data_IF_441156690307
#
_entry.id   IF_441156690307
#
_cell.length_a   1.000
_cell.length_b   1.000
_cell.length_c   1.000
_cell.angle_alpha   90.00
_cell.angle_beta   90.00
_cell.angle_gamma   90.00
#
_symmetry.space_group_name_H-M   'P 1'
#
loop_
_entity.id
_entity.type
_entity.pdbx_description
1 polymer ?
#
# COMPACT_ATOMS: atom_id res chain seq x y z
N UNK A 1 -17.47 6.75 -19.45
CA UNK A 1 -17.05 7.12 -17.96
C UNK A 1 -17.11 5.54 -16.95
N UNK A 2 -17.75 5.26 -17.44
CA UNK A 2 -17.93 3.48 -16.60
C UNK A 2 -17.08 2.73 -16.95
N UNK A 3 -16.42 2.64 -18.26
CA UNK A 3 -15.42 1.44 -18.39
C UNK A 3 -14.10 1.99 -17.91
N UNK A 4 -14.13 3.48 -17.82
CA UNK A 4 -12.48 3.73 -17.12
C UNK A 4 -13.46 3.02 -15.44
N UNK A 5 -14.36 3.75 -15.09
CA UNK A 5 -14.58 3.13 -13.54
C UNK A 5 -14.32 2.02 -13.11
N UNK A 6 -14.66 1.02 -14.33
CA UNK A 6 -14.73 -0.41 -13.92
C UNK A 6 -13.07 -0.79 -14.35
N UNK A 7 -12.53 -0.36 -15.58
CA UNK A 7 -10.70 -0.95 -15.22
C UNK A 7 -9.83 0.02 -14.32
N UNK A 8 -10.38 0.63 -13.61
CA UNK A 8 -9.62 1.60 -12.21
C UNK A 8 -9.92 0.71 -11.36
N UNK A 9 -11.37 -0.33 -10.52
CA UNK A 9 -10.93 -0.94 -10.10
C UNK A 9 -10.32 -2.48 -10.19
N UNK A 10 -10.49 -3.13 -11.55
CA UNK A 10 -9.90 -4.02 -12.10
C UNK A 10 -8.61 -3.58 -11.53
N UNK A 11 -7.96 -2.90 -11.61
CA UNK A 11 -6.57 -2.22 -11.84
C UNK A 11 -5.71 -2.09 -10.19
N UNK A 12 -6.58 -1.65 -9.08
CA UNK A 12 -6.68 -1.56 -7.74
C UNK A 12 -6.86 -2.72 -7.15
N UNK A 13 -7.76 -3.55 -7.43
CA UNK A 13 -7.51 -4.98 -6.99
C UNK A 13 -6.54 -6.12 -7.34
N UNK A 14 -6.03 -5.81 -8.51
CA UNK A 14 -4.76 -7.13 -9.10
C UNK A 14 -3.93 -6.24 -8.09
N UNK A 15 -3.44 -4.75 -7.90
CA UNK A 15 -2.70 -4.06 -7.21
C UNK A 15 -2.48 -5.21 -5.68
N UNK A 16 -3.65 -4.64 -5.35
CA UNK A 16 -3.65 -5.53 -3.86
C UNK A 16 -3.56 -6.82 -4.22
N UNK A 17 -4.10 -7.85 -4.75
CA UNK A 17 -3.86 -9.04 -5.20
C UNK A 17 -2.37 -9.86 -4.76
N UNK A 18 -1.58 -8.84 -5.62
CA UNK A 18 0.03 -8.85 -6.37
C UNK A 18 0.54 -8.60 -4.42
N UNK A 19 0.58 -7.79 -4.05
CA UNK A 19 0.94 -7.25 -2.58
C UNK A 19 0.62 -8.32 -2.01
N UNK A 20 -0.58 -9.01 -1.56
CA UNK A 20 -0.28 -10.26 -0.82
C UNK A 20 0.17 -11.37 -1.08
N UNK A 21 0.05 -11.33 -2.41
CA UNK A 21 1.38 -12.94 -2.95
C UNK A 21 2.50 -12.29 -2.53
N UNK A 22 3.30 -11.08 -2.55
CA UNK A 22 4.35 -10.78 -2.46
C UNK A 22 4.85 -10.77 -0.96
N UNK A 23 3.81 -11.24 -0.06
CA UNK A 23 4.47 -10.85 1.51
C UNK A 23 5.25 -12.06 1.98
N UNK A 24 4.20 -13.36 1.73
CA UNK A 24 5.46 -14.52 2.04
C UNK A 24 7.22 -14.62 1.51
N UNK A 25 7.48 -14.41 0.39
CA UNK A 25 8.45 -13.73 -0.73
C UNK A 25 9.30 -12.67 0.26
N UNK A 26 9.07 -11.89 0.22
CA UNK A 26 9.18 -10.59 1.27
C UNK A 26 9.35 -10.86 2.50
N UNK A 27 8.69 -11.29 3.52
CA UNK A 27 9.16 -11.76 4.65
C UNK A 27 10.06 -12.82 4.65
N UNK A 28 10.10 -13.84 3.59
CA UNK A 28 11.52 -14.88 4.13
C UNK A 28 12.70 -14.43 3.28
N UNK A 29 12.74 -13.45 2.30
CA UNK A 29 13.72 -13.13 1.98
C UNK A 29 14.40 -11.72 2.18
N UNK A 30 13.59 -11.07 3.58
CA UNK A 30 13.74 -9.71 3.49
C UNK A 30 15.46 -8.91 4.45
N UNK A 31 16.54 -9.88 4.29
CA UNK A 31 17.33 -9.45 4.58
C UNK A 31 18.19 -9.08 3.24
N UNK A 32 18.02 -9.96 1.79
CA UNK A 32 18.35 -9.30 0.55
C UNK A 32 17.39 -8.05 0.07
N UNK A 33 16.82 -7.46 0.87
CA UNK A 33 15.78 -6.50 0.34
C UNK A 33 16.40 -5.20 0.68
N UNK A 34 16.26 -3.91 -0.47
CA UNK A 34 16.96 -3.11 -0.10
C UNK A 34 16.38 -2.10 1.33
N UNK A 35 15.04 -2.13 1.60
CA UNK A 35 15.27 -1.65 2.71
C UNK A 35 15.67 -2.36 4.45
N UNK A 36 16.14 -3.59 4.02
CA UNK A 36 17.10 -4.12 5.25
C UNK A 36 18.44 -3.39 4.92
N UNK A 37 19.13 -3.28 3.49
CA UNK A 37 20.64 -2.44 3.61
C UNK A 37 20.33 -1.43 3.68
N UNK A 38 19.30 -0.40 3.55
CA UNK A 38 19.16 0.79 3.59
C UNK A 38 19.10 1.07 5.27
N UNK A 39 18.49 0.25 6.05
CA UNK A 39 18.32 0.48 7.66
C UNK A 39 19.67 -0.03 8.42
N UNK A 40 19.77 -1.12 7.87
CA UNK A 40 21.41 -2.03 8.84
C UNK A 40 22.17 -1.49 8.26
N UNK A 41 22.93 -1.03 6.91
CA UNK A 41 23.74 -0.90 6.10
C UNK A 41 24.61 -2.25 5.32
N UNK A 42 25.40 -2.01 5.12
CA UNK A 42 26.06 -3.30 3.85
C UNK A 42 27.52 -3.92 4.57
N UNK A 43 27.24 -3.02 5.86
CA UNK A 43 28.59 -3.97 6.92
C UNK A 43 27.75 -3.95 8.36
N UNK A 44 27.96 -4.84 8.44
CA UNK A 44 27.81 -5.44 10.15
C UNK A 44 28.41 -5.07 10.98
N UNK A 45 28.92 -3.37 10.85
CA UNK A 45 29.66 -3.22 12.15
C UNK A 45 28.45 -2.79 13.27
N UNK A 46 28.84 -3.43 14.26
CA UNK A 46 28.04 -3.17 15.74
C UNK A 46 28.12 -1.57 15.78
N UNK A 47 26.82 -1.29 15.66
CA UNK A 47 26.72 0.41 16.20
C UNK A 47 26.56 0.26 17.57
N UNK A 48 27.57 0.78 18.04
CA UNK A 48 27.49 1.16 19.30
C UNK A 48 26.63 2.41 19.72
N UNK A 49 25.81 2.98 19.93
CA UNK A 49 25.15 4.04 20.17
C UNK A 49 25.39 4.26 21.97
N UNK A 50 26.43 5.65 22.01
CA UNK A 50 27.02 5.87 23.37
C UNK A 50 25.36 6.67 23.87
N UNK A 51 25.03 6.03 25.25
CA UNK A 51 23.66 6.63 25.91
C UNK A 51 23.93 7.08 27.18
N UNK A 52 24.64 7.85 27.33
CA UNK A 52 25.07 8.34 28.58
C UNK A 52 26.59 7.83 29.52
N UNK A 53 27.07 8.07 28.14
CA UNK A 53 28.41 7.39 28.35
C UNK A 53 28.82 5.90 28.87
N UNK A 54 27.58 4.98 28.62
CA UNK A 54 27.67 3.58 28.34
C UNK A 54 27.19 2.99 26.70
N UNK A 55 28.08 2.58 26.23
CA UNK A 55 27.75 1.47 25.34
C UNK A 55 27.32 0.89 24.87
N UNK A 56 26.07 1.20 24.33
CA UNK A 56 24.85 0.00 23.94
C UNK A 56 24.92 -0.38 22.57
N UNK A 57 25.54 -1.43 22.30
CA UNK A 57 25.62 -2.18 21.38
C UNK A 57 24.36 -2.64 20.64
N UNK A 58 23.68 -1.69 19.96
CA UNK A 58 22.60 -2.25 19.31
C UNK A 58 22.83 -3.56 18.57
N UNK A 59 22.40 -4.98 18.92
CA UNK A 59 22.24 -6.22 18.06
C UNK A 59 21.71 -6.06 16.69
N UNK A 60 22.18 -6.74 15.86
CA UNK A 60 21.97 -7.05 14.40
C UNK A 60 21.05 -7.59 14.30
N UNK A 61 20.01 -7.99 15.45
CA UNK A 61 18.57 -8.60 15.59
C UNK A 61 17.69 -7.56 15.70
N UNK A 62 17.91 -6.16 16.45
CA UNK A 62 17.42 -5.12 16.82
C UNK A 62 17.15 -4.10 15.44
N UNK A 63 18.18 -4.35 14.71
CA UNK A 63 18.49 -3.38 13.42
C UNK A 63 17.42 -3.92 12.81
N UNK A 64 17.53 -5.56 12.57
CA UNK A 64 16.25 -6.43 11.83
C UNK A 64 14.67 -6.14 11.76
N UNK A 65 14.71 -5.88 13.43
CA UNK A 65 13.21 -5.58 13.63
C UNK A 65 12.64 -4.32 12.81
N UNK A 66 13.84 -3.53 13.29
CA UNK A 66 13.23 -1.65 12.89
C UNK A 66 13.25 -1.86 11.22
N UNK A 67 13.94 -2.47 10.62
CA UNK A 67 14.17 -2.79 9.23
C UNK A 67 13.02 -3.59 8.65
N UNK A 68 12.28 -4.15 8.98
CA UNK A 68 11.35 -5.17 9.12
C UNK A 68 9.68 -4.07 9.36
N UNK A 69 9.60 -3.84 10.10
CA UNK A 69 8.85 -2.11 10.46
C UNK A 69 8.96 -1.08 9.43
N UNK A 70 9.85 -0.42 9.16
CA UNK A 70 10.06 0.10 8.07
C UNK A 70 9.55 -0.28 6.50
N UNK A 71 10.20 -1.60 6.57
CA UNK A 71 9.25 -2.53 5.31
C UNK A 71 7.92 -2.49 5.30
N UNK A 72 7.58 -2.86 6.13
CA UNK A 72 5.68 -3.04 6.34
C UNK A 72 5.15 -1.56 6.08
N UNK A 73 5.63 -0.41 6.84
CA UNK A 73 5.39 1.31 6.47
C UNK A 73 5.38 1.16 5.16
N UNK A 74 6.31 1.09 4.40
CA UNK A 74 6.19 1.12 2.62
C UNK A 74 4.91 0.47 2.12
N UNK A 75 5.00 -1.09 2.80
CA UNK A 75 4.06 -2.13 2.28
C UNK A 75 2.76 -1.33 2.51
N UNK A 76 2.05 -0.69 3.38
CA UNK A 76 1.42 0.00 4.08
C UNK A 76 0.82 0.76 3.10
N UNK A 77 1.85 1.42 2.29
CA UNK A 77 1.25 2.90 1.54
C UNK A 77 1.09 2.22 0.41
N UNK A 78 1.68 1.45 0.08
CA UNK A 78 1.12 0.85 -1.22
C UNK A 78 -0.45 0.40 -1.21
N UNK A 79 -0.63 -0.43 0.39
CA UNK A 79 -1.71 -0.85 0.26
C UNK A 79 -2.87 0.54 0.36
N UNK A 80 -2.57 1.28 0.67
CA UNK A 80 -3.83 2.70 0.66
C UNK A 80 -3.68 3.18 -0.29
N UNK A 81 -2.25 3.28 -1.47
CA UNK A 81 -2.35 3.43 -3.13
C UNK A 81 -3.78 2.42 -3.81
N UNK A 82 -3.56 1.41 -3.43
CA UNK A 82 -4.58 0.43 -4.03
C UNK A 82 -5.96 0.52 -3.74
N UNK A 83 -6.43 0.99 -2.48
CA UNK A 83 -7.35 1.15 -1.94
C UNK A 83 -7.81 2.35 -2.86
N UNK A 84 -7.17 3.60 -3.07
CA UNK A 84 -7.97 4.83 -3.19
C UNK A 84 -7.85 4.40 -4.80
N UNK A 85 -7.47 3.66 -5.40
CA UNK A 85 -7.67 3.50 -7.21
C UNK A 85 -9.01 2.93 -7.15
N UNK A 86 -9.07 1.97 -5.90
CA UNK A 86 -10.49 1.21 -6.05
C UNK A 86 -11.36 2.44 -5.62
N UNK A 87 -11.33 3.26 -4.95
CA UNK A 87 -12.44 4.24 -4.24
C UNK A 87 -12.91 5.23 -5.59
N UNK A 88 -11.49 5.72 -6.08
CA UNK A 88 -11.90 6.73 -7.25
C UNK A 88 -12.78 5.56 -8.40
N UNK A 89 -12.31 4.80 -8.59
CA UNK A 89 -13.23 3.85 -9.70
C UNK A 89 -14.30 3.56 -9.62
N UNK A 90 -14.77 3.44 -8.01
CA UNK A 90 -16.02 3.17 -7.64
C UNK A 90 -16.73 4.66 -7.68
N UNK A 91 -16.19 5.72 -7.38
CA UNK A 91 -16.85 6.89 -7.30
C UNK A 91 -17.46 7.31 -8.79
N UNK A 92 -16.62 7.25 -9.77
CA UNK A 92 -16.29 7.45 -11.84
C UNK A 92 -17.78 6.29 -11.90
N UNK A 93 -18.04 5.66 -11.27
CA UNK A 93 -19.35 4.43 -11.35
C UNK A 93 -20.53 4.90 -11.15
N UNK A 94 -20.15 5.35 -9.56
CA UNK A 94 -22.14 5.33 -8.90
C UNK A 94 -22.31 7.13 -9.03
N UNK A 95 -21.57 8.20 -9.47
CA UNK A 95 -21.89 9.66 -9.93
C UNK A 95 -22.64 9.16 -11.78
N UNK A 96 -21.87 8.11 -12.68
CA UNK A 96 -22.88 7.59 -13.85
C UNK A 96 -24.06 6.98 -13.37
N UNK A 97 -24.61 6.50 -12.02
CA UNK A 97 -25.70 5.65 -12.20
C UNK A 97 -26.90 6.78 -11.78
N UNK A 98 -26.23 7.86 -10.69
CA UNK A 98 -27.08 8.68 -10.19
C UNK A 98 -27.79 9.77 -11.11
N UNK A 99 -26.74 10.14 -12.00
CA UNK A 99 -27.30 10.85 -13.22
C UNK A 99 -28.16 9.95 -14.41
N UNK A 100 -27.98 8.68 -14.15
CA UNK A 100 -28.87 7.97 -15.09
C UNK A 100 -30.37 7.90 -14.58
N UNK A 101 -30.18 7.90 -12.84
CA UNK A 101 -31.87 7.75 -12.53
C UNK A 101 -32.04 8.72 -12.21
N UNK A 102 -31.64 10.22 -12.21
CA UNK A 102 -31.74 11.86 -12.41
C UNK A 102 -32.68 11.79 -13.57
N UNK A 103 -32.27 10.97 -15.02
CA UNK A 103 -32.56 11.44 -16.33
C UNK A 103 -33.83 10.83 -16.41
N UNK A 104 -34.17 9.53 -15.97
CA UNK A 104 -35.03 8.63 -15.73
C UNK A 104 -36.26 8.95 -15.36
N UNK A 105 -36.25 9.65 -14.11
CA UNK A 105 -37.18 10.54 -13.23
C UNK A 105 -37.44 11.82 -14.02
N UNK A 106 -36.77 12.43 -14.45
CA UNK A 106 -37.21 13.53 -15.27
C UNK A 106 -37.80 12.91 -16.77
N UNK A 107 -37.15 12.09 -17.62
CA UNK A 107 -38.38 11.58 -18.46
C UNK A 107 -39.76 11.13 -18.25
N UNK A 108 -39.61 10.44 -17.04
CA UNK A 108 -40.72 9.88 -16.20
C UNK A 108 -41.71 10.38 -16.10
N UNK A 109 -41.68 11.99 -15.29
CA UNK A 109 -42.56 13.14 -15.08
C UNK A 109 -42.89 13.81 -16.38
N UNK A 110 -42.22 13.92 -17.22
CA UNK A 110 -42.69 14.63 -18.98
C UNK A 110 -43.04 13.54 -19.09
N UNK A 111 -44.00 12.69 -18.98
CA UNK A 111 -44.50 11.52 -19.49
C UNK A 111 -45.80 11.55 -19.13
N UNK A 112 -46.20 12.14 -18.05
CA UNK A 112 -47.39 12.85 -17.02
C UNK A 112 -47.60 14.50 -17.55
#
# INVERSE_FOLDING_TARGET
>A
MKYVGFSLMIIGVLILIQLILSIPGYLSDFESNPVYEYVVGTESKSYSVTLDGTEVSVSGNFNRIIAMFFGLMVLKIWVNVGLAIVQAGRSLLVDDMDNVKALLNTLLEKRY
#
